data_IF_160322773249
#
_entry.id   IF_160322773249
#
_cell.length_a   1.000
_cell.length_b   1.000
_cell.length_c   1.000
_cell.angle_alpha   90.00
_cell.angle_beta   90.00
_cell.angle_gamma   90.00
#
_symmetry.space_group_name_H-M   'P 1'
#
loop_
_entity.id
_entity.type
_entity.pdbx_description
1 polymer ?
#
# COMPACT_ATOMS: atom_id res chain seq x y z
N UNK A 1 6.05 -0.52 4.73
CA UNK A 1 7.94 -0.79 4.60
C UNK A 1 8.51 -0.28 3.56
N UNK A 2 9.33 0.71 3.02
CA UNK A 2 10.03 1.00 1.53
C UNK A 2 11.53 0.17 2.32
N UNK A 3 12.06 -0.28 0.78
CA UNK A 3 13.79 -0.29 0.98
C UNK A 3 13.38 -0.38 -0.65
N UNK A 4 14.96 -0.02 -1.13
CA UNK A 4 15.11 0.06 -2.64
C UNK A 4 14.48 -0.90 -3.58
N UNK A 5 13.66 -0.49 -4.35
CA UNK A 5 12.77 -0.72 -5.15
C UNK A 5 11.45 -2.02 -5.23
N UNK A 6 11.41 -2.01 -3.84
CA UNK A 6 10.03 -2.55 -3.18
C UNK A 6 9.16 -2.09 -1.82
N UNK A 7 8.14 -2.02 -2.17
CA UNK A 7 6.90 -1.83 -1.25
C UNK A 7 6.64 -3.13 -0.24
N UNK A 8 6.87 -3.51 1.05
CA UNK A 8 6.08 -4.19 1.99
C UNK A 8 5.32 -4.20 3.08
N UNK A 9 3.98 -4.50 2.83
CA UNK A 9 2.83 -4.14 3.48
C UNK A 9 2.86 -5.49 4.50
N UNK A 10 2.29 -5.36 5.72
CA UNK A 10 2.41 -5.94 7.30
C UNK A 10 1.03 -5.71 7.70
N UNK A 11 0.02 -6.50 8.08
CA UNK A 11 -1.04 -6.32 8.53
C UNK A 11 -1.25 -7.08 10.28
N UNK A 12 -0.22 -6.12 11.21
CA UNK A 12 -0.55 -7.16 11.87
C UNK A 12 -1.63 -7.68 12.86
N UNK A 13 -2.79 -6.62 12.99
CA UNK A 13 -3.97 -7.18 13.53
C UNK A 13 -4.85 -8.13 12.93
N UNK A 14 -4.14 -8.85 12.00
CA UNK A 14 -4.75 -9.95 10.97
C UNK A 14 -3.31 -11.14 10.85
N UNK A 15 -2.70 -10.87 11.94
CA UNK A 15 -2.06 -12.53 12.25
C UNK A 15 -0.64 -11.83 11.51
N UNK A 16 -0.45 -11.12 11.08
CA UNK A 16 0.74 -10.27 10.64
C UNK A 16 1.28 -11.13 9.54
N UNK A 17 0.34 -11.48 8.21
CA UNK A 17 0.19 -11.14 7.04
C UNK A 17 1.15 -10.38 6.39
N UNK A 18 2.43 -10.69 5.37
CA UNK A 18 2.77 -10.07 4.72
C UNK A 18 2.65 -9.83 2.75
N UNK A 19 2.64 -8.81 2.40
CA UNK A 19 2.07 -8.26 1.05
C UNK A 19 3.37 -7.52 0.66
N UNK A 20 2.91 -8.00 -0.71
CA UNK A 20 3.91 -6.56 -2.17
C UNK A 20 2.92 -6.18 -2.38
N UNK A 21 1.38 -5.83 -2.42
CA UNK A 21 0.45 -5.36 -2.77
C UNK A 21 -0.17 -4.60 -1.45
N UNK A 22 -0.65 -3.29 -1.51
CA UNK A 22 -1.32 -2.74 -0.43
C UNK A 22 -2.81 -3.13 -0.38
N UNK A 23 -3.92 -3.36 0.83
CA UNK A 23 -4.68 -4.16 0.53
C UNK A 23 -5.91 -3.29 1.48
N UNK A 24 -6.65 -2.48 1.04
CA UNK A 24 -7.22 -1.75 1.73
C UNK A 24 -9.01 -2.13 1.61
N UNK A 25 -9.92 -1.79 2.70
CA UNK A 25 -10.98 -1.52 3.15
C UNK A 25 -11.64 -0.34 2.47
N UNK A 26 -12.67 -0.58 1.74
CA UNK A 26 -13.58 0.27 0.61
C UNK A 26 -14.06 1.10 1.91
N UNK A 27 -14.45 2.61 2.28
CA UNK A 27 -14.97 2.84 3.40
C UNK A 27 -14.34 3.14 4.77
N UNK A 28 -13.38 2.82 5.12
CA UNK A 28 -13.19 2.49 6.33
C UNK A 28 -11.48 3.04 6.36
N UNK A 29 -11.47 4.19 7.42
CA UNK A 29 -10.15 4.96 7.39
C UNK A 29 -9.12 3.56 7.88
N UNK A 30 -7.72 3.82 7.47
CA UNK A 30 -7.11 2.93 7.48
C UNK A 30 -5.69 3.54 7.45
N UNK A 31 -4.75 3.37 8.78
CA UNK A 31 -3.74 4.23 9.11
C UNK A 31 -2.32 3.51 9.13
N UNK A 32 -1.78 4.19 8.00
CA UNK A 32 -0.59 3.54 7.30
C UNK A 32 0.64 3.86 8.18
N UNK A 33 1.42 3.15 8.73
CA UNK A 33 2.67 3.34 9.23
C UNK A 33 3.83 3.21 8.16
N UNK A 34 4.33 4.53 7.62
CA UNK A 34 5.30 4.38 6.48
C UNK A 34 6.99 4.09 7.38
N UNK A 35 7.53 3.45 6.67
CA UNK A 35 9.35 3.45 7.70
C UNK A 35 10.07 3.00 5.90
N UNK A 36 11.25 3.68 6.07
CA UNK A 36 12.26 3.18 5.19
C UNK A 36 13.40 2.35 5.78
N UNK A 37 13.77 1.50 5.07
CA UNK A 37 15.06 0.66 5.70
C UNK A 37 16.64 1.03 5.14
N UNK A 38 16.98 2.15 3.87
CA UNK A 38 17.98 2.12 2.96
C UNK A 38 17.92 4.03 3.00
N UNK A 39 17.00 4.18 1.84
CA UNK A 39 17.19 5.25 1.49
C UNK A 39 15.93 6.34 1.68
N UNK A 40 15.62 7.68 1.34
CA UNK A 40 14.11 8.44 1.38
C UNK A 40 13.41 7.88 0.57
N UNK A 41 11.75 7.20 0.11
CA UNK A 41 11.23 6.83 -0.26
C UNK A 41 9.84 7.94 -0.54
N UNK A 42 9.21 7.92 -1.42
CA UNK A 42 7.89 8.75 -1.57
C UNK A 42 6.38 7.97 -1.81
N UNK A 43 5.76 7.33 -1.13
CA UNK A 43 4.57 6.98 -1.27
C UNK A 43 3.90 7.58 -1.93
N UNK A 44 3.25 6.79 -3.51
CA UNK A 44 1.79 7.86 -3.78
C UNK A 44 1.05 7.35 -4.26
N UNK A 45 -0.22 7.24 -4.21
CA UNK A 45 -1.43 7.18 -4.89
C UNK A 45 -2.11 8.08 -5.72
N UNK A 46 -2.37 8.06 -6.90
CA UNK A 46 -2.65 9.19 -7.24
C UNK A 46 -4.13 9.54 -7.35
N UNK A 47 -5.15 8.59 -7.43
CA UNK A 47 -5.76 8.31 -7.15
C UNK A 47 -6.93 8.68 -5.72
N UNK A 48 -6.08 8.78 -4.73
CA UNK A 48 -6.32 8.85 -3.26
C UNK A 48 -5.97 10.00 -3.09
N UNK A 49 -4.90 10.97 -3.84
CA UNK A 49 -4.48 11.86 -3.98
C UNK A 49 -3.52 12.01 -2.76
N UNK A 50 -2.65 10.76 -2.03
CA UNK A 50 -2.07 10.55 -0.89
C UNK A 50 -0.88 10.79 -1.37
N UNK A 51 -0.15 11.70 -1.07
CA UNK A 51 1.81 11.83 -1.02
C UNK A 51 2.14 11.87 0.27
N UNK A 52 3.26 11.31 0.60
CA UNK A 52 4.15 10.84 1.54
C UNK A 52 5.48 10.26 1.74
N UNK A 53 6.43 10.87 2.46
CA UNK A 53 7.81 10.53 1.91
C UNK A 53 7.94 9.42 3.47
N UNK A 54 8.43 8.41 3.19
CA UNK A 54 9.04 7.30 4.14
C UNK A 54 10.56 7.74 4.11
N UNK A 55 10.93 8.13 5.37
CA UNK A 55 12.27 8.47 5.65
C UNK A 55 12.50 7.75 6.68
N UNK A 56 13.82 7.68 6.72
CA UNK A 56 14.79 6.27 7.41
C UNK A 56 14.80 7.09 8.77
N UNK A 57 14.91 6.49 9.72
CA UNK A 57 15.01 6.55 11.13
C UNK A 57 13.68 6.95 11.84
N UNK A 58 12.95 7.39 11.14
CA UNK A 58 11.22 8.22 11.69
C UNK A 58 10.23 6.85 10.75
N UNK A 59 8.80 7.10 11.66
CA UNK A 59 8.06 6.38 11.52
C UNK A 59 7.12 7.77 10.80
N UNK A 60 6.76 7.73 9.56
CA UNK A 60 5.57 8.58 9.04
C UNK A 60 4.00 8.00 9.05
N UNK A 61 3.50 8.78 9.32
CA UNK A 61 1.53 7.82 9.66
C UNK A 61 0.89 8.64 8.59
N UNK A 62 0.10 8.37 7.91
CA UNK A 62 -0.30 8.53 6.62
C UNK A 62 -2.06 7.88 7.00
N UNK A 63 -3.56 8.61 7.39
CA UNK A 63 -4.39 8.10 6.83
C UNK A 63 -5.25 7.89 5.52
N UNK A 64 -5.60 6.62 5.71
CA UNK A 64 -6.30 6.86 3.98
C UNK A 64 -7.62 6.28 4.41
N UNK A 65 -8.82 6.45 3.49
CA UNK A 65 -10.00 6.26 3.36
C UNK A 65 -10.53 6.14 2.00
N UNK A 66 -9.97 5.00 1.49
CA UNK A 66 -10.92 4.51 -0.03
C UNK A 66 -12.38 4.57 -0.37
N UNK A 67 -13.00 5.36 -1.07
CA UNK A 67 -14.65 5.32 -1.38
C UNK A 67 -14.87 4.37 -2.16
N UNK A 68 -13.73 3.83 -3.71
CA UNK A 68 -14.27 3.11 -4.62
C UNK A 68 -13.10 1.98 -4.66
N UNK A 69 -14.00 0.88 -4.96
CA UNK A 69 -13.26 -0.80 -5.43
C UNK A 69 -12.19 -0.67 -6.57
N UNK A 70 -11.25 -1.37 -6.51
CA UNK A 70 -10.38 -0.76 -7.78
C UNK A 70 -9.21 -1.56 -7.27
N UNK A 71 -7.95 -1.36 -8.52
CA UNK A 71 -6.48 -1.83 -8.49
C UNK A 71 -6.22 0.02 -8.58
N UNK A 72 -5.64 0.24 -7.72
CA UNK A 72 -4.76 1.56 -7.96
C UNK A 72 -2.91 1.35 -8.00
N UNK A 73 -2.60 2.36 -8.71
CA UNK A 73 -0.94 2.29 -9.13
C UNK A 73 -0.51 2.75 -7.74
N UNK A 74 0.64 1.99 -7.01
CA UNK A 74 1.24 2.53 -5.92
C UNK A 74 2.69 3.37 -6.44
N UNK A 75 3.10 3.94 -6.75
CA UNK A 75 4.72 4.82 -6.78
C UNK A 75 5.65 4.92 -5.93
N UNK A 76 7.09 4.86 -6.35
CA UNK A 76 7.96 5.69 -5.91
C UNK A 76 7.90 6.88 -6.26
N UNK A 77 8.08 7.73 -5.97
CA UNK A 77 7.86 9.35 -6.43
C UNK A 77 9.14 10.51 -6.41
N UNK A 78 10.13 9.46 -5.24
CA UNK A 78 11.75 10.35 -4.79
C UNK A 78 12.51 8.81 -5.33
N UNK A 79 14.05 9.89 -6.12
CA UNK A 79 14.51 9.23 -6.99
C UNK A 79 15.69 8.31 -5.45
N UNK A 80 15.12 7.06 -5.48
CA UNK A 80 15.37 6.47 -4.50
C UNK A 80 17.00 5.50 -5.05
N UNK A 81 17.45 5.37 -6.04
CA UNK A 81 18.37 4.79 -6.85
C UNK A 81 18.16 4.39 -7.97
N UNK A 82 18.84 3.24 -8.47
CA UNK A 82 19.37 3.31 -10.32
C UNK A 82 17.67 2.38 -10.44
N UNK A 83 16.88 1.37 -9.66
CA UNK A 83 15.42 0.83 -9.94
C UNK A 83 14.82 1.82 -9.16
N UNK A 84 15.12 2.80 -9.59
CA UNK A 84 13.84 3.89 -8.92
C UNK A 84 12.68 3.64 -9.67
N UNK A 85 12.83 3.56 -11.44
CA UNK A 85 11.89 3.91 -12.33
C UNK A 85 11.00 2.41 -12.36
N UNK A 86 11.46 1.05 -11.37
CA UNK A 86 10.68 0.00 -11.18
C UNK A 86 9.89 -0.38 -9.72
N UNK A 87 10.15 0.42 -9.37
CA UNK A 87 9.76 0.98 -7.53
C UNK A 87 8.32 1.22 -7.96
N UNK A 88 7.32 0.13 -8.70
CA UNK A 88 6.12 0.63 -8.51
C UNK A 88 5.34 -0.85 -8.15
N UNK A 89 4.00 -1.17 -7.66
CA UNK A 89 3.39 -1.83 -7.25
C UNK A 89 1.21 -1.70 -7.31
N UNK A 90 0.88 -2.08 -6.43
CA UNK A 90 -0.76 -1.59 -6.07
C UNK A 90 -1.45 -1.45 -5.16
N UNK A 91 -1.85 -0.44 -5.22
CA UNK A 91 -2.80 -0.34 -4.15
C UNK A 91 -4.30 -1.34 -4.26
N UNK A 92 -5.07 -1.89 -4.12
CA UNK A 92 -6.29 -2.43 -3.76
C UNK A 92 -7.57 -2.50 -2.92
N UNK A 93 -8.03 -1.73 -3.57
CA UNK A 93 -9.24 -1.59 -2.69
C UNK A 93 -10.61 -2.89 -2.77
N UNK A 94 -10.96 -3.67 -1.70
CA UNK A 94 -11.99 -4.24 -1.91
C UNK A 94 -12.95 -3.82 -0.87
N UNK A 95 -14.06 -4.48 -0.83
CA UNK A 95 -15.35 -4.59 -0.14
C UNK A 95 -15.01 -5.03 1.01
N UNK A 96 -15.60 -4.36 2.48
CA UNK A 96 -15.18 -4.91 3.76
C UNK A 96 -15.08 -6.10 4.22
N UNK A 97 -16.31 -6.75 3.78
CA UNK A 97 -16.07 -8.49 3.64
C UNK A 97 -14.94 -9.30 2.92
N UNK A 98 -14.68 -9.00 1.79
CA UNK A 98 -13.70 -9.42 1.03
C UNK A 98 -12.60 -8.66 1.47
N UNK A 99 -11.92 -7.69 2.16
CA UNK A 99 -10.80 -7.44 2.96
C UNK A 99 -10.75 -8.44 4.02
N UNK A 100 -11.86 -8.42 4.73
CA UNK A 100 -12.06 -9.42 5.81
C UNK A 100 -11.17 -11.02 5.89
N UNK A 101 -12.36 -11.47 4.81
CA UNK A 101 -11.93 -12.71 4.64
C UNK A 101 -10.57 -12.85 3.90
N UNK A 102 -9.64 -11.83 3.12
CA UNK A 102 -8.83 -11.92 2.13
C UNK A 102 -7.43 -12.03 3.99
N UNK A 103 -7.93 -10.87 4.83
CA UNK A 103 -6.78 -11.03 6.09
C UNK A 103 -7.14 -11.63 6.57
N UNK A 104 -8.20 -13.15 6.56
CA UNK A 104 -8.23 -14.12 7.65
C UNK A 104 -7.24 -15.29 6.66
N UNK A 105 -6.93 -15.30 5.64
CA UNK A 105 -6.36 -16.43 4.86
C UNK A 105 -7.44 -17.18 4.33
N UNK A 106 -8.78 -16.62 4.05
CA UNK A 106 -10.28 -17.36 3.67
C UNK A 106 -9.95 -17.59 2.31
N UNK A 107 -9.68 -16.30 1.23
CA UNK A 107 -9.73 -16.09 0.02
C UNK A 107 -8.36 -15.26 -0.28
N UNK A 108 -8.36 -16.03 -2.36
CA UNK A 108 -7.31 -15.09 -2.46
C UNK A 108 -7.98 -13.82 -3.17
N UNK A 109 -7.52 -12.92 -2.90
CA UNK A 109 -7.98 -11.27 -2.98
C UNK A 109 -8.42 -11.11 -4.74
N UNK A 110 -9.36 -11.27 -4.88
CA UNK A 110 -10.07 -10.76 -6.36
C UNK A 110 -10.32 -9.44 -6.69
N UNK A 111 -10.00 -8.44 -6.56
CA UNK A 111 -10.03 -7.13 -7.36
C UNK A 111 -10.37 -7.53 -8.69
N UNK A 112 -12.02 -7.45 -8.80
CA UNK A 112 -12.42 -7.06 -10.35
C UNK A 112 -12.64 -5.48 -10.49
N UNK A 113 -12.07 -5.14 -11.21
CA UNK A 113 -11.87 -3.52 -11.58
C UNK A 113 -10.54 -3.70 -12.64
N UNK A 114 -10.62 -4.25 -13.41
CA UNK A 114 -9.52 -3.66 -14.46
C UNK A 114 -9.90 -1.92 -14.78
N UNK A 115 -8.90 -1.12 -14.39
CA UNK A 115 -8.79 0.38 -15.22
C UNK A 115 -8.18 0.20 -16.61
N UNK A 116 -8.92 0.33 -17.38
CA UNK A 116 -8.90 0.23 -18.88
C UNK A 116 -8.12 1.77 -19.13
#
# INVERSE_FOLDING_TARGET
TARQFVWSFKYPEYGGIESGTLYLPKGRTTELRLKALDVIHSFWVPEFRQKQDAVPGTVTHVAVTPTKTGRYPLLCTELCGLGHAVMRTKSVVLEEDEFEQWARGQRTPSAAGSAG
#
